data_IF_077308809733
#
_entry.id   IF_077308809733
#
_cell.length_a   1.000
_cell.length_b   1.000
_cell.length_c   1.000
_cell.angle_alpha   90.00
_cell.angle_beta   90.00
_cell.angle_gamma   90.00
#
_symmetry.space_group_name_H-M   'P 1'
#
loop_
_entity.id
_entity.type
_entity.pdbx_description
1 polymer ?
#
# COMPACT_ATOMS: atom_id res chain seq x y z
N UNK A 1 -11.50 -6.55 -15.10
CA UNK A 1 -10.51 -6.34 -13.96
C UNK A 1 -9.01 -6.00 -13.93
N UNK A 2 -8.93 -5.32 -12.84
CA UNK A 2 -7.35 -5.42 -12.38
C UNK A 2 -6.31 -6.16 -12.25
N UNK A 3 -5.26 -5.94 -12.54
CA UNK A 3 -4.12 -7.03 -12.35
C UNK A 3 -3.15 -5.92 -10.96
N UNK A 4 -3.26 -6.83 -9.56
CA UNK A 4 -2.33 -5.62 -8.72
C UNK A 4 -0.74 -6.72 -8.49
N UNK A 5 0.11 -5.81 -8.46
CA UNK A 5 1.64 -5.92 -8.63
C UNK A 5 1.74 -4.90 -7.48
N UNK A 6 2.70 -5.46 -6.50
CA UNK A 6 3.85 -5.26 -5.69
C UNK A 6 4.85 -4.93 -6.37
N UNK A 7 5.20 -3.53 -6.09
CA UNK A 7 7.30 -3.00 -6.19
C UNK A 7 7.96 -3.85 -4.70
N UNK A 8 9.34 -4.32 -5.36
CA UNK A 8 10.01 -4.91 -4.14
C UNK A 8 10.06 -4.60 -2.56
N UNK A 9 10.57 -3.16 -2.85
CA UNK A 9 10.62 -2.16 -1.61
C UNK A 9 9.50 -1.91 -1.29
N UNK A 10 7.85 -2.16 -1.65
CA UNK A 10 6.64 -2.12 -0.84
C UNK A 10 6.19 -3.60 -0.47
N UNK A 11 6.91 -4.68 -0.94
CA UNK A 11 6.99 -5.85 -0.19
C UNK A 11 8.31 -5.41 1.41
N UNK A 12 9.16 -5.30 0.60
CA UNK A 12 10.14 -5.20 1.98
C UNK A 12 9.13 -4.17 2.90
N UNK A 13 8.74 -2.84 2.70
CA UNK A 13 7.91 -2.52 3.68
C UNK A 13 6.82 -3.04 4.63
N UNK A 14 6.06 -3.94 3.83
CA UNK A 14 5.46 -5.00 4.48
C UNK A 14 5.76 -5.70 5.61
N UNK A 15 6.81 -6.48 5.35
CA UNK A 15 7.82 -7.31 6.04
C UNK A 15 8.19 -6.74 7.33
N UNK A 16 8.37 -5.76 7.04
CA UNK A 16 9.23 -4.57 8.12
C UNK A 16 8.15 -4.13 8.94
N UNK A 17 6.76 -3.54 8.70
CA UNK A 17 6.12 -3.54 9.29
C UNK A 17 5.67 -4.65 10.30
N UNK A 18 5.54 -5.77 9.14
CA UNK A 18 4.38 -7.33 10.71
C UNK A 18 6.00 -7.67 11.39
N UNK A 19 7.30 -7.31 11.32
CA UNK A 19 8.23 -7.60 11.84
C UNK A 19 8.09 -6.67 13.23
N UNK A 20 8.26 -5.33 12.76
CA UNK A 20 8.35 -4.28 14.30
C UNK A 20 7.23 -4.46 15.27
N UNK A 21 5.78 -4.94 14.66
CA UNK A 21 4.44 -5.40 15.26
C UNK A 21 4.43 -6.65 15.61
N UNK A 22 5.10 -7.57 14.87
CA UNK A 22 4.74 -8.75 15.37
C UNK A 22 6.32 -9.58 16.91
N UNK A 23 7.69 -8.68 16.74
CA UNK A 23 8.55 -8.70 17.11
C UNK A 23 8.78 -8.06 18.24
N UNK A 24 8.85 -6.81 18.26
CA UNK A 24 9.57 -6.10 18.55
C UNK A 24 7.33 -4.80 19.86
N UNK A 25 7.01 -5.30 19.04
CA UNK A 25 5.69 -5.33 20.01
C UNK A 25 4.98 -6.18 20.69
N UNK A 26 5.82 -7.18 20.09
CA UNK A 26 5.38 -8.52 20.92
C UNK A 26 3.85 -9.00 20.32
N UNK A 27 3.38 -8.92 19.52
CA UNK A 27 2.04 -9.44 18.86
C UNK A 27 1.93 -9.31 17.74
N UNK A 28 2.58 -11.03 17.84
CA UNK A 28 2.09 -11.64 16.22
C UNK A 28 0.84 -11.73 15.47
N UNK A 29 -0.23 -12.03 16.37
CA UNK A 29 -1.62 -12.44 16.02
C UNK A 29 -2.27 -10.88 15.34
N UNK A 30 -1.68 -9.69 15.33
CA UNK A 30 -1.99 -7.74 15.17
C UNK A 30 -0.86 -7.81 13.97
N UNK A 31 0.53 -8.77 13.76
CA UNK A 31 1.17 -8.28 12.92
C UNK A 31 0.23 -8.92 11.49
N UNK A 32 -0.01 -10.70 11.79
CA UNK A 32 -0.78 -11.13 10.64
C UNK A 32 -2.39 -10.35 10.64
N UNK A 33 -2.85 -9.69 11.07
CA UNK A 33 -4.12 -9.26 11.17
C UNK A 33 -4.02 -8.09 10.01
N UNK A 34 -3.20 -7.28 10.28
CA UNK A 34 -2.39 -6.12 9.60
C UNK A 34 -2.23 -6.57 7.91
N UNK A 35 -1.21 -8.12 8.23
CA UNK A 35 -0.73 -7.79 6.81
C UNK A 35 -1.70 -8.64 5.71
N UNK A 36 -2.49 -8.50 6.31
CA UNK A 36 -4.12 -9.76 5.35
C UNK A 36 -4.65 -8.36 4.97
N UNK A 37 -5.26 -7.75 5.97
CA UNK A 37 -5.96 -6.49 5.68
C UNK A 37 -5.25 -5.73 4.26
N UNK A 38 -4.04 -5.73 4.37
CA UNK A 38 -3.17 -4.99 3.63
C UNK A 38 -3.47 -5.12 2.14
N UNK A 39 -3.36 -6.85 2.00
CA UNK A 39 -3.47 -7.78 1.29
C UNK A 39 -5.46 -7.45 0.50
N UNK A 40 -5.82 -7.69 1.36
CA UNK A 40 -7.61 -7.61 0.87
C UNK A 40 -7.77 -6.33 0.61
N UNK A 41 -7.28 -5.07 1.14
CA UNK A 41 -7.42 -3.75 0.82
C UNK A 41 -6.78 -3.63 -0.83
N UNK A 42 -5.78 -4.69 -0.89
CA UNK A 42 -5.24 -4.04 -2.28
C UNK A 42 -5.84 -4.70 -3.53
N UNK A 43 -5.93 -6.09 -2.94
CA UNK A 43 -7.00 -6.55 -3.98
C UNK A 43 -8.27 -6.16 -4.26
N UNK A 44 -9.18 -5.76 -3.42
CA UNK A 44 -10.20 -4.95 -3.71
C UNK A 44 -9.74 -4.38 -4.96
N UNK A 45 -8.45 -2.99 -5.14
CA UNK A 45 -8.27 -2.28 -6.22
C UNK A 45 -8.50 -2.58 -7.72
N UNK A 46 -8.80 -4.03 -7.63
CA UNK A 46 -8.48 -4.91 -9.16
C UNK A 46 -10.06 -4.48 -9.08
N UNK A 47 -11.04 -4.08 -8.76
CA UNK A 47 -12.37 -4.16 -9.72
C UNK A 47 -12.74 -2.86 -9.07
N UNK A 48 -11.82 -1.77 -8.15
CA UNK A 48 -12.25 0.17 -7.97
C UNK A 48 -11.05 0.36 -7.84
N UNK A 49 -10.33 0.66 -9.04
CA UNK A 49 -8.72 1.14 -8.68
C UNK A 49 -8.70 2.60 -8.49
N UNK A 50 -9.97 3.30 -9.08
CA UNK A 50 -10.10 4.82 -8.86
C UNK A 50 -10.69 5.21 -7.39
N UNK A 51 -11.45 4.53 -6.97
CA UNK A 51 -12.18 4.65 -5.62
C UNK A 51 -10.64 5.66 -4.21
N UNK A 52 -9.37 5.32 -4.59
CA UNK A 52 -8.93 5.89 -3.59
C UNK A 52 -8.51 7.24 -4.07
N UNK A 53 -8.27 8.45 -2.90
CA UNK A 53 -8.04 9.52 -3.27
C UNK A 53 -6.83 9.74 -4.13
N UNK A 54 -6.49 10.72 -5.37
CA UNK A 54 -5.05 11.19 -5.38
C UNK A 54 -3.95 11.51 -4.34
N UNK A 55 -2.90 11.70 -4.56
CA UNK A 55 -1.71 12.14 -3.42
C UNK A 55 -1.30 13.49 -4.16
N UNK A 56 -1.37 14.81 -4.01
CA UNK A 56 -0.55 15.57 -4.50
C UNK A 56 0.47 15.98 -3.27
N UNK A 57 1.64 16.02 -4.37
CA UNK A 57 2.77 16.03 -3.77
C UNK A 57 3.79 17.57 -4.22
N UNK A 58 4.36 18.22 -2.71
CA UNK A 58 4.69 19.24 -3.68
C UNK A 58 5.45 19.56 -4.76
N UNK A 59 6.53 18.43 -5.13
CA UNK A 59 6.87 18.50 -5.95
C UNK A 59 6.35 17.05 -7.59
N UNK A 60 6.20 17.38 -9.03
CA UNK A 60 5.70 16.52 -9.69
C UNK A 60 6.11 15.54 -9.37
N UNK A 61 6.21 13.87 -9.60
CA UNK A 61 6.31 13.03 -9.21
C UNK A 61 6.24 12.27 -10.80
N UNK A 62 6.92 10.98 -11.20
CA UNK A 62 6.89 10.26 -12.34
C UNK A 62 5.30 9.47 -12.52
N UNK A 63 4.80 9.32 -11.61
CA UNK A 63 3.50 8.82 -11.48
C UNK A 63 2.58 9.76 -10.89
N UNK A 64 1.32 10.03 -11.20
CA UNK A 64 -0.04 9.87 -10.54
C UNK A 64 -0.50 8.55 -9.43
N UNK A 65 0.34 9.19 -8.09
CA UNK A 65 -0.15 8.29 -7.06
C UNK A 65 -1.58 9.16 -6.53
N UNK A 66 -1.94 7.36 -5.80
CA UNK A 66 -3.00 7.45 -5.20
C UNK A 66 -2.45 6.92 -3.74
N UNK A 67 -3.79 7.41 -2.56
CA UNK A 67 -3.19 6.74 -1.46
C UNK A 67 -4.65 5.77 -0.97
N UNK A 68 -4.19 4.28 -0.69
CA UNK A 68 -5.04 3.40 -0.20
C UNK A 68 -4.56 3.16 1.41
N UNK A 69 -5.91 4.03 2.14
CA UNK A 69 -5.18 3.57 4.04
C UNK A 69 -5.83 2.59 4.27
N UNK A 70 -5.01 2.07 4.85
CA UNK A 70 -5.02 0.93 5.81
C UNK A 70 -4.57 0.86 7.09
N UNK A 71 -5.45 1.19 8.11
CA UNK A 71 -5.52 1.46 9.40
C UNK A 71 -3.82 2.73 10.06
N UNK A 72 -3.13 2.70 10.32
CA UNK A 72 -2.56 3.83 10.51
C UNK A 72 -1.13 3.93 9.32
N UNK A 73 -1.78 3.07 8.46
CA UNK A 73 -0.67 2.99 7.17
C UNK A 73 -1.44 3.52 5.88
N UNK A 74 -0.56 4.06 5.37
CA UNK A 74 -0.71 4.46 3.60
C UNK A 74 -0.13 3.63 2.49
N UNK A 75 -0.67 3.12 1.90
CA UNK A 75 -0.44 2.15 0.53
C UNK A 75 -0.39 3.30 -0.67
N UNK A 76 1.28 3.55 -1.12
CA UNK A 76 0.56 4.22 -2.41
C UNK A 76 0.78 3.43 -3.58
N UNK A 77 0.17 3.86 -4.58
CA UNK A 77 -0.38 3.21 -5.75
C UNK A 77 -0.14 4.14 -6.52
N UNK A 78 -0.04 3.41 -8.39
CA UNK A 78 -0.57 4.07 -9.39
C UNK A 78 -1.30 2.65 -10.64
N UNK A 79 -1.83 3.38 -11.30
CA UNK A 79 -2.92 2.64 -12.27
C UNK A 79 -2.16 2.64 -13.51
N UNK A 80 -1.96 1.84 -14.29
CA UNK A 80 -1.51 1.69 -15.66
C UNK A 80 -2.75 1.61 -16.24
N UNK A 81 -3.62 2.56 -17.19
CA UNK A 81 -4.67 2.25 -17.54
C UNK A 81 -4.46 1.52 -18.82
N UNK A 82 -3.12 1.25 -19.44
CA UNK A 82 -3.07 0.30 -21.18
C UNK A 82 -3.05 -0.73 -20.47
N UNK A 83 -2.18 -0.97 -19.41
CA UNK A 83 -1.71 -2.20 -19.19
C UNK A 83 -2.77 -3.10 -17.94
N UNK A 84 -4.13 -2.18 -17.95
CA UNK A 84 -5.28 -2.92 -16.58
C UNK A 84 -4.05 -3.15 -15.26
N UNK A 85 -3.16 -2.58 -14.98
CA UNK A 85 -2.42 -2.72 -13.80
C UNK A 85 -2.28 -1.77 -13.04
N UNK A 86 -2.44 -2.11 -11.38
CA UNK A 86 -2.06 -1.72 -10.28
C UNK A 86 -0.64 -1.81 -9.55
N UNK A 87 -0.34 -1.02 -9.32
CA UNK A 87 1.23 -0.97 -8.69
C UNK A 87 1.17 -0.52 -7.66
N UNK A 88 1.47 -1.12 -6.50
CA UNK A 88 1.56 -1.01 -5.02
C UNK A 88 3.31 -0.46 -5.05
N UNK A 89 3.40 0.77 -4.64
CA UNK A 89 4.36 1.36 -4.68
C UNK A 89 5.52 1.44 -3.64
N UNK A 90 4.76 2.00 -2.60
CA UNK A 90 5.42 2.11 -1.13
C UNK A 90 4.02 1.60 0.24
N UNK A 91 4.27 1.46 1.00
CA UNK A 91 3.59 1.20 2.43
C UNK A 91 4.59 1.77 2.80
N UNK A 92 4.24 2.93 3.91
CA UNK A 92 4.36 4.03 5.04
C UNK A 92 3.22 4.04 6.15
N UNK A 93 3.93 4.26 7.42
CA UNK A 93 3.54 4.73 8.68
C UNK A 93 2.56 6.20 7.86
N UNK A 94 1.41 6.50 8.28
CA UNK A 94 0.69 7.68 8.11
C UNK A 94 1.10 8.97 8.71
N UNK A 95 1.74 8.60 9.62
CA UNK A 95 2.59 9.71 10.72
C UNK A 95 3.61 10.24 9.81
N UNK A 96 4.08 9.62 9.38
CA UNK A 96 5.66 9.59 8.98
C UNK A 96 5.68 11.09 7.70
N UNK A 97 6.17 11.59 7.64
CA UNK A 97 6.78 12.61 6.98
C UNK A 97 7.17 11.95 5.59
N UNK A 98 6.34 12.67 4.48
CA UNK A 98 6.96 11.67 3.40
C UNK A 98 6.07 12.98 1.90
#
# INVERSE_FOLDING_TARGET
>A
MYTIEYLPIARRDMVDIAKYIGVKLANPDAAEGLAEKMVESAEDLANMPYKCPMYIPVKPLKHEYRKLIVHNYIMFYWIDEDKKLVTIARVVYSRRDY
#
